data_IF_776713903212
#
_entry.id   IF_776713903212
#
_cell.length_a   1.000
_cell.length_b   1.000
_cell.length_c   1.000
_cell.angle_alpha   90.00
_cell.angle_beta   90.00
_cell.angle_gamma   90.00
#
_symmetry.space_group_name_H-M   'P 1'
#
loop_
_entity.id
_entity.type
_entity.pdbx_description
1 polymer ?
#
# COMPACT_ATOMS: atom_id res chain seq x y z
N UNK A 1 -4.40 49.95 11.11
CA UNK A 1 -4.88 48.92 11.67
C UNK A 1 -5.49 47.66 10.71
N UNK A 2 -4.39 47.27 9.99
CA UNK A 2 -5.34 45.91 9.16
C UNK A 2 -5.31 44.77 9.87
N UNK A 3 -6.68 44.15 8.88
CA UNK A 3 -6.77 42.82 9.97
C UNK A 3 -5.59 41.68 9.83
N UNK A 4 -5.55 40.99 10.63
CA UNK A 4 -4.88 40.11 10.12
C UNK A 4 -5.55 39.19 9.01
N UNK A 5 -4.57 38.68 7.66
CA UNK A 5 -4.92 37.66 6.84
C UNK A 5 -5.03 36.40 7.41
N UNK A 6 -5.86 35.92 7.99
CA UNK A 6 -6.03 34.39 8.66
C UNK A 6 -4.52 33.72 8.63
N UNK A 7 -4.01 32.77 9.40
CA UNK A 7 -3.06 31.62 9.56
C UNK A 7 -4.19 30.39 8.82
N UNK A 8 -4.47 30.61 7.85
CA UNK A 8 -5.30 29.57 7.34
C UNK A 8 -5.15 28.58 5.68
N UNK A 9 -3.58 28.55 5.64
CA UNK A 9 -3.41 28.38 4.38
C UNK A 9 -2.14 27.30 4.60
N UNK A 10 -1.44 26.51 5.22
CA UNK A 10 -1.00 25.39 5.43
C UNK A 10 -1.57 23.77 5.58
N UNK A 11 -2.23 23.99 4.34
CA UNK A 11 -3.20 22.73 4.57
C UNK A 11 -1.77 21.63 3.78
N UNK A 12 -1.87 20.52 4.74
CA UNK A 12 -0.98 19.12 4.25
C UNK A 12 -1.27 18.95 2.83
N UNK A 13 -0.85 19.36 1.42
CA UNK A 13 -0.67 19.00 0.23
C UNK A 13 -0.30 17.57 -0.24
N UNK A 14 -1.30 16.56 0.43
CA UNK A 14 -0.75 15.46 0.18
C UNK A 14 -1.81 14.98 -1.45
N UNK A 15 -0.49 14.44 -2.15
CA UNK A 15 -0.38 14.21 -3.86
C UNK A 15 -1.19 12.75 -3.49
N UNK A 16 -2.41 12.73 -3.06
CA UNK A 16 -3.31 11.34 -3.55
C UNK A 16 -3.06 10.56 -4.54
N UNK A 17 -2.80 11.22 -6.11
CA UNK A 17 -3.02 10.57 -7.00
C UNK A 17 -1.46 9.45 -6.85
N UNK A 18 -0.15 9.99 -6.66
CA UNK A 18 0.83 9.18 -5.92
C UNK A 18 0.60 8.50 -5.22
N UNK A 19 0.31 9.02 -4.02
CA UNK A 19 -0.28 7.63 -2.84
C UNK A 19 -1.11 6.81 -3.28
N UNK A 20 -1.65 6.71 -4.19
CA UNK A 20 -2.79 5.77 -4.72
C UNK A 20 -1.76 4.85 -5.86
N UNK A 21 -1.30 5.05 -6.97
CA UNK A 21 -0.38 4.55 -7.60
C UNK A 21 0.81 3.69 -6.87
N UNK A 22 1.67 4.31 -5.57
CA UNK A 22 2.26 3.96 -4.92
C UNK A 22 1.91 2.11 -4.07
N UNK A 23 0.26 2.50 -3.43
CA UNK A 23 -0.31 2.10 -2.71
C UNK A 23 -0.71 0.35 -4.12
N UNK A 24 -0.78 0.82 -5.32
CA UNK A 24 -0.91 -0.14 -6.21
C UNK A 24 0.59 -1.05 -6.40
N UNK A 25 1.35 -0.02 -6.68
CA UNK A 25 2.90 -0.92 -6.98
C UNK A 25 2.95 -1.89 -5.85
N UNK A 26 2.95 -1.30 -4.34
CA UNK A 26 3.26 -1.99 -3.25
C UNK A 26 2.27 -3.94 -3.59
N UNK A 27 0.91 -3.84 -3.61
CA UNK A 27 0.55 -4.56 -4.03
C UNK A 27 0.85 -5.95 -5.13
N UNK A 28 0.90 -4.87 -6.09
CA UNK A 28 1.60 -5.73 -7.71
C UNK A 28 2.90 -6.66 -7.33
N UNK A 29 3.57 -5.89 -6.37
CA UNK A 29 5.48 -5.77 -6.04
C UNK A 29 4.95 -7.61 -5.13
N UNK A 30 3.97 -7.22 -4.13
CA UNK A 30 3.87 -8.39 -3.40
C UNK A 30 3.38 -9.46 -4.03
N UNK A 31 2.63 -9.21 -4.53
CA UNK A 31 1.57 -10.74 -5.49
C UNK A 31 3.00 -11.10 -6.51
N UNK A 32 3.68 -10.55 -7.53
CA UNK A 32 4.67 -10.75 -7.63
C UNK A 32 6.31 -12.04 -6.81
N UNK A 33 6.34 -11.53 -5.37
CA UNK A 33 6.79 -12.09 -5.01
C UNK A 33 6.03 -13.39 -3.97
N UNK A 34 5.00 -13.53 -4.12
CA UNK A 34 4.95 -14.76 -3.88
C UNK A 34 4.77 -15.78 -4.95
N UNK A 35 5.58 -16.82 -4.50
CA UNK A 35 5.49 -17.99 -5.39
C UNK A 35 4.30 -18.46 -5.57
N UNK A 36 3.61 -18.65 -6.88
CA UNK A 36 3.22 -19.39 -7.12
C UNK A 36 2.73 -20.66 -7.77
N UNK A 37 4.24 -21.07 -7.83
CA UNK A 37 4.59 -22.63 -8.48
C UNK A 37 4.78 -23.74 -6.96
N UNK A 38 4.69 -24.76 -7.64
CA UNK A 38 4.59 -25.45 -6.46
C UNK A 38 6.22 -25.76 -6.47
N UNK A 39 6.59 -26.67 -5.17
CA UNK A 39 8.50 -27.20 -5.06
C UNK A 39 8.82 -27.94 -6.34
N UNK A 40 9.80 -27.42 -7.22
CA UNK A 40 10.21 -28.79 -7.90
C UNK A 40 10.06 -30.47 -7.36
N UNK A 41 9.77 -31.23 -7.71
CA UNK A 41 10.30 -32.60 -8.03
C UNK A 41 11.47 -32.80 -7.64
N UNK A 42 11.43 -33.59 -6.81
CA UNK A 42 12.58 -34.18 -6.44
C UNK A 42 13.30 -35.00 -7.57
N UNK A 43 14.59 -34.57 -7.40
CA UNK A 43 15.68 -35.32 -8.94
C UNK A 43 16.50 -36.28 -8.15
N UNK A 44 16.48 -37.45 -7.98
CA UNK A 44 17.68 -38.66 -8.03
C UNK A 44 18.81 -37.87 -7.50
N UNK A 45 19.35 -38.05 -6.55
CA UNK A 45 20.89 -37.56 -5.93
C UNK A 45 20.98 -37.74 -5.08
N UNK A 46 22.48 -37.70 -4.08
CA UNK A 46 22.82 -37.90 -2.69
C UNK A 46 21.43 -36.91 -2.12
N UNK A 47 21.06 -38.17 -0.47
CA UNK A 47 20.21 -37.57 -0.23
C UNK A 47 20.32 -36.26 0.99
N UNK A 48 21.39 -36.28 1.11
CA UNK A 48 21.93 -34.73 1.50
C UNK A 48 22.18 -33.33 0.94
N UNK A 49 22.20 -33.87 -0.63
CA UNK A 49 22.00 -32.82 -1.37
C UNK A 49 20.50 -32.07 -1.76
N UNK A 50 19.84 -33.44 -1.86
CA UNK A 50 17.89 -32.96 -1.83
C UNK A 50 17.53 -32.37 -0.80
N UNK A 51 17.95 -32.67 0.75
CA UNK A 51 17.68 -32.29 1.88
C UNK A 51 18.42 -30.65 1.70
N UNK A 52 19.46 -30.09 1.21
CA UNK A 52 20.02 -28.85 1.24
C UNK A 52 19.06 -28.19 -0.09
N UNK A 53 19.18 -29.10 -0.80
CA UNK A 53 18.12 -28.03 -2.21
C UNK A 53 16.65 -27.84 -1.60
N UNK A 54 16.07 -28.84 -0.78
CA UNK A 54 14.84 -28.59 -0.21
C UNK A 54 14.85 -27.39 0.86
N UNK A 55 15.83 -27.71 1.87
CA UNK A 55 15.85 -26.64 2.75
C UNK A 55 16.10 -25.12 2.01
N UNK A 56 16.73 -25.06 1.00
CA UNK A 56 16.72 -23.61 0.28
C UNK A 56 15.44 -23.44 -0.24
N UNK A 57 14.54 -24.24 -0.86
CA UNK A 57 13.65 -23.97 -1.47
C UNK A 57 12.46 -23.42 -0.13
N UNK A 58 12.53 -24.38 0.50
CA UNK A 58 11.35 -23.72 2.03
C UNK A 58 11.72 -22.48 2.27
N UNK A 59 13.04 -22.23 2.58
CA UNK A 59 13.35 -20.76 3.24
C UNK A 59 13.69 -19.58 2.11
N UNK A 60 13.48 -20.03 0.54
CA UNK A 60 13.37 -18.88 -0.37
C UNK A 60 11.63 -18.74 -0.33
N UNK A 61 10.95 -19.98 0.11
CA UNK A 61 9.60 -19.70 -0.54
C UNK A 61 8.66 -18.57 1.19
N UNK A 62 9.90 -18.89 1.80
CA UNK A 62 8.94 -18.63 3.62
C UNK A 62 9.48 -17.42 3.13
N UNK A 63 10.74 -16.75 3.37
CA UNK A 63 11.31 -15.27 2.29
C UNK A 63 10.17 -14.34 1.70
N UNK A 64 10.04 -14.79 0.76
CA UNK A 64 9.10 -14.64 -1.07
C UNK A 64 8.09 -14.15 0.07
N UNK A 65 7.45 -15.17 0.87
CA UNK A 65 5.68 -15.07 1.25
C UNK A 65 5.70 -13.76 2.41
N UNK A 66 6.92 -13.45 2.93
CA UNK A 66 6.93 -12.82 4.10
C UNK A 66 6.70 -11.30 3.66
N UNK A 67 7.46 -11.44 2.24
CA UNK A 67 8.26 -10.12 1.57
C UNK A 67 6.51 -9.65 1.28
N UNK A 68 5.93 -10.80 0.48
CA UNK A 68 5.03 -10.33 -0.45
C UNK A 68 3.42 -9.55 0.31
N UNK A 69 3.61 -10.48 1.33
CA UNK A 69 2.23 -10.54 2.53
C UNK A 69 2.43 -8.73 3.15
N UNK A 70 3.81 -8.82 3.55
CA UNK A 70 4.35 -7.19 4.02
C UNK A 70 3.77 -5.91 2.78
N UNK A 71 4.06 -6.49 2.15
CA UNK A 71 4.01 -5.11 0.86
C UNK A 71 2.73 -5.43 0.51
N UNK A 72 1.80 -6.06 0.47
CA UNK A 72 0.35 -6.24 0.24
C UNK A 72 -0.52 -5.71 1.64
N UNK A 73 0.45 -5.80 2.56
CA UNK A 73 -0.39 -5.37 4.11
C UNK A 73 0.02 -3.51 3.34
N UNK A 74 1.10 -3.37 3.55
CA UNK A 74 1.43 -1.81 3.56
C UNK A 74 0.66 -1.16 2.29
N UNK A 75 0.48 -1.20 1.16
CA UNK A 75 0.00 -1.01 -0.08
C UNK A 75 -1.45 -1.12 0.54
N UNK A 76 -2.22 -1.97 1.33
CA UNK A 76 -3.92 -2.06 1.97
C UNK A 76 -4.11 -0.61 2.58
N UNK A 77 -2.83 -0.29 3.81
CA UNK A 77 -2.69 1.07 4.82
C UNK A 77 -3.17 1.69 4.03
N UNK A 78 -1.91 2.15 3.25
CA UNK A 78 -1.89 3.07 2.18
C UNK A 78 -2.99 3.20 1.41
N UNK A 79 -3.56 3.19 0.55
CA UNK A 79 -4.83 2.94 0.04
C UNK A 79 -5.92 3.26 0.64
N UNK A 80 -6.28 2.71 2.02
CA UNK A 80 -7.27 2.62 2.89
C UNK A 80 -7.06 4.34 3.38
N UNK A 81 -5.87 4.60 3.90
CA UNK A 81 -5.78 6.66 4.17
C UNK A 81 -5.89 7.35 3.11
N UNK A 82 -5.95 6.75 1.74
CA UNK A 82 -5.73 7.65 0.98
C UNK A 82 -7.64 8.09 0.60
N UNK A 83 -8.36 6.65 0.58
CA UNK A 83 -9.26 6.55 0.63
C UNK A 83 -10.34 7.42 1.88
N UNK A 84 -10.07 7.67 2.75
CA UNK A 84 -10.16 8.12 4.00
C UNK A 84 -9.76 9.83 4.16
N UNK A 85 -8.78 9.98 3.19
CA UNK A 85 -8.46 11.74 2.76
C UNK A 85 -9.33 12.33 1.80
N UNK A 86 -9.87 11.34 0.73
CA UNK A 86 -11.04 11.44 -0.06
C UNK A 86 -12.39 11.84 -0.08
N UNK A 87 -12.57 10.89 1.03
CA UNK A 87 -13.56 11.01 1.74
C UNK A 87 -14.34 12.39 2.55
N UNK A 88 -13.03 12.74 3.25
CA UNK A 88 -12.92 13.77 4.27
C UNK A 88 -12.97 15.17 3.71
N UNK A 89 -11.80 15.36 2.82
CA UNK A 89 -12.48 16.19 1.14
C UNK A 89 -13.24 16.58 0.74
N UNK A 90 -14.02 15.87 -0.24
CA UNK A 90 -15.66 15.66 -0.29
C UNK A 90 -16.56 15.83 0.68
N UNK A 91 -16.40 15.88 1.92
CA UNK A 91 -17.35 16.12 3.10
C UNK A 91 -16.91 17.78 3.50
N UNK A 92 -15.67 17.97 3.32
CA UNK A 92 -14.73 19.77 3.53
C UNK A 92 -15.67 20.56 2.36
N UNK A 93 -15.55 20.39 1.09
CA UNK A 93 -15.58 20.77 -0.09
C UNK A 93 -17.40 20.52 -0.07
N UNK A 94 -18.24 19.68 -0.10
CA UNK A 94 -19.62 20.06 0.24
C UNK A 94 -20.43 20.72 1.58
N UNK A 95 -19.51 20.75 2.82
CA UNK A 95 -20.11 21.84 3.84
C UNK A 95 -19.75 23.29 3.51
N UNK A 96 -18.71 23.76 2.90
CA UNK A 96 -18.11 24.96 2.55
C UNK A 96 -19.66 25.29 1.56
N UNK A 97 -20.08 24.71 0.70
CA UNK A 97 -20.74 24.63 0.16
C UNK A 97 -22.33 25.12 -0.47
N UNK A 98 -22.59 24.32 1.40
CA UNK A 98 -23.53 24.51 1.83
C UNK A 98 -23.68 25.72 2.34
N UNK A 99 -22.62 26.11 3.34
CA UNK A 99 -22.39 27.19 4.32
C UNK A 99 -22.56 28.68 3.22
N UNK A 100 -21.61 28.49 2.26
CA UNK A 100 -21.87 30.14 1.35
C UNK A 100 -23.13 30.17 0.97
N UNK A 101 -24.50 28.36 0.46
CA UNK A 101 -25.82 29.22 0.21
C UNK A 101 -26.56 29.31 0.87
N UNK A 102 -26.27 29.58 2.38
CA UNK A 102 -27.06 29.74 3.64
C UNK A 102 -27.05 31.24 3.96
N UNK A 103 -25.67 31.73 3.41
CA UNK A 103 -25.12 32.92 3.95
C UNK A 103 -25.46 34.60 2.86
N UNK A 104 -26.34 34.00 1.51
CA UNK A 104 -27.28 34.63 0.64
C UNK A 104 -28.27 34.49 1.13
#
# INVERSE_FOLDING_TARGET
MTPSSGAGGQGLQVDVTLARQVAQRLKQLGDSLIPGAPRPSESPGPEKSIAAIGAMYAASEHFSKQCGSFLQREGATLDSAVQAFESTDQQNAGNIGAAERRGM
#
